data_IF_112192890416
#
_entry.id   IF_112192890416
#
_cell.length_a   1.000
_cell.length_b   1.000
_cell.length_c   1.000
_cell.angle_alpha   90.00
_cell.angle_beta   90.00
_cell.angle_gamma   90.00
#
_symmetry.space_group_name_H-M   'P 1'
#
loop_
_entity.id
_entity.type
_entity.pdbx_description
1 polymer ?
#
# COMPACT_ATOMS: atom_id res chain seq x y z
N UNK A 1 -16.80 28.06 -35.89
CA UNK A 1 -16.79 27.60 -34.84
C UNK A 1 -16.29 28.65 -34.17
N UNK A 2 -16.84 28.70 -33.12
CA UNK A 2 -16.33 29.96 -31.93
C UNK A 2 -14.93 29.58 -31.21
N UNK A 3 -13.50 29.76 -30.97
CA UNK A 3 -12.56 29.37 -29.98
C UNK A 3 -12.37 30.75 -29.02
N UNK A 4 -12.50 29.77 -27.68
CA UNK A 4 -12.02 30.60 -26.74
C UNK A 4 -10.41 30.31 -26.50
N UNK A 5 -9.83 31.33 -25.79
CA UNK A 5 -8.36 31.80 -25.78
C UNK A 5 -8.21 31.03 -23.84
N UNK A 6 -7.75 29.96 -23.81
CA UNK A 6 -7.28 29.33 -22.57
C UNK A 6 -5.99 29.59 -22.10
N UNK A 7 -6.08 30.52 -20.93
CA UNK A 7 -4.75 30.79 -20.40
C UNK A 7 -4.38 29.65 -19.40
N UNK A 8 -2.86 28.91 -19.30
CA UNK A 8 -2.64 27.83 -18.64
C UNK A 8 -1.91 28.32 -17.63
N UNK A 9 -2.48 28.32 -16.23
CA UNK A 9 -1.91 28.75 -15.23
C UNK A 9 -1.07 27.91 -14.68
N UNK A 10 0.37 28.57 -13.42
CA UNK A 10 0.83 27.27 -13.09
C UNK A 10 -0.10 26.26 -12.41
N UNK A 11 0.72 25.32 -12.65
CA UNK A 11 -0.31 23.94 -12.19
C UNK A 11 0.14 23.73 -10.85
N UNK A 12 -1.00 22.92 -10.67
CA UNK A 12 -1.08 23.04 -9.01
C UNK A 12 -0.88 21.38 -9.13
N UNK A 13 0.15 20.98 -8.12
CA UNK A 13 0.49 19.47 -7.80
C UNK A 13 -0.38 18.85 -6.54
N UNK A 14 -0.72 17.52 -7.04
CA UNK A 14 -1.47 16.97 -5.56
C UNK A 14 -0.06 17.03 -4.21
N UNK A 15 -1.04 16.98 -3.18
CA UNK A 15 0.05 16.74 -2.15
C UNK A 15 1.10 15.76 -2.00
N UNK A 16 2.26 16.01 -1.66
CA UNK A 16 3.20 15.14 -1.10
C UNK A 16 2.92 13.85 -0.75
N UNK A 17 2.93 12.37 -1.49
CA UNK A 17 3.15 11.34 -0.25
C UNK A 17 4.72 11.00 0.28
N UNK A 18 4.71 10.48 0.79
CA UNK A 18 5.37 9.33 2.23
C UNK A 18 5.82 8.82 1.31
N UNK A 19 7.46 8.86 1.04
CA UNK A 19 8.02 7.58 0.65
C UNK A 19 9.20 7.01 1.03
N UNK A 20 9.61 7.27 2.66
CA UNK A 20 10.41 6.66 3.64
C UNK A 20 9.63 5.49 3.98
N UNK A 21 10.71 4.71 3.68
CA UNK A 21 10.40 3.06 4.31
C UNK A 21 10.15 3.19 6.00
N UNK A 22 8.89 2.06 6.24
CA UNK A 22 9.11 1.78 7.69
C UNK A 22 9.44 0.09 7.94
N UNK A 23 10.32 0.16 8.41
CA UNK A 23 10.82 -1.39 8.80
C UNK A 23 10.08 -1.75 10.48
N UNK A 24 9.52 -2.44 10.11
CA UNK A 24 8.19 -3.00 11.56
C UNK A 24 9.56 -4.20 12.23
N UNK A 25 9.10 -3.65 13.67
CA UNK A 25 9.68 -3.98 14.74
C UNK A 25 9.52 -5.83 14.94
N UNK A 26 10.29 -6.41 15.35
CA UNK A 26 10.04 -8.01 15.27
C UNK A 26 9.26 -8.49 16.61
N UNK A 27 8.25 -9.17 15.89
CA UNK A 27 7.44 -10.13 16.82
C UNK A 27 8.57 -10.97 18.10
N UNK A 28 8.04 -10.53 18.95
CA UNK A 28 8.78 -11.52 20.79
C UNK A 28 8.60 -12.27 20.39
N UNK A 29 10.36 -12.67 20.90
CA UNK A 29 10.47 -14.23 21.35
C UNK A 29 9.86 -15.21 22.06
N UNK A 30 9.79 -16.26 21.93
CA UNK A 30 9.25 -17.09 23.46
C UNK A 30 10.23 -17.22 24.33
N UNK A 31 9.65 -17.16 25.74
CA UNK A 31 10.34 -16.70 26.67
C UNK A 31 11.12 -18.41 26.89
N UNK A 32 12.90 -18.67 26.58
CA UNK A 32 13.52 -19.69 26.67
C UNK A 32 13.63 -20.32 28.15
N UNK A 33 12.97 -21.61 28.25
CA UNK A 33 13.00 -22.01 29.54
C UNK A 33 13.74 -21.58 30.75
N UNK A 34 13.25 -21.06 31.45
CA UNK A 34 13.28 -20.44 32.92
C UNK A 34 14.03 -21.83 33.96
N UNK A 35 14.70 -23.08 33.41
CA UNK A 35 14.44 -24.43 34.07
C UNK A 35 15.86 -24.28 35.04
N UNK A 36 16.69 -23.32 34.36
CA UNK A 36 17.59 -22.98 35.85
C UNK A 36 17.80 -22.05 36.49
N UNK A 37 16.71 -21.28 36.55
CA UNK A 37 15.95 -20.51 37.90
C UNK A 37 14.88 -21.83 38.56
N UNK A 38 14.32 -23.00 38.33
CA UNK A 38 13.74 -23.71 38.64
C UNK A 38 13.78 -24.62 39.47
N UNK A 39 15.33 -24.86 39.17
CA UNK A 39 16.08 -26.13 40.11
C UNK A 39 17.16 -25.03 40.90
N UNK A 40 17.32 -23.83 41.15
CA UNK A 40 18.34 -22.98 41.62
C UNK A 40 16.60 -22.71 42.73
N UNK A 41 15.75 -21.71 42.48
CA UNK A 41 14.37 -22.42 43.50
C UNK A 41 13.94 -23.51 44.34
N UNK A 42 14.12 -24.64 43.88
CA UNK A 42 14.21 -26.13 44.43
C UNK A 42 15.08 -26.21 45.84
N UNK A 43 16.50 -25.39 45.54
CA UNK A 43 17.79 -26.09 46.64
C UNK A 43 16.82 -25.25 47.83
N UNK A 44 16.12 -24.07 48.39
CA UNK A 44 15.95 -23.82 49.71
C UNK A 44 14.71 -24.86 50.18
N UNK A 45 13.78 -25.78 49.45
CA UNK A 45 12.95 -26.56 49.71
C UNK A 45 13.89 -27.87 49.94
N UNK A 46 14.30 -28.28 49.06
CA UNK A 46 15.56 -29.70 49.39
C UNK A 46 16.05 -29.20 50.56
N UNK A 47 16.80 -28.03 51.08
CA UNK A 47 17.26 -27.84 52.47
C UNK A 47 16.64 -27.79 53.67
N UNK A 48 15.67 -27.44 53.59
CA UNK A 48 14.22 -27.47 54.54
C UNK A 48 13.62 -28.89 54.67
N UNK A 49 13.29 -29.34 53.56
CA UNK A 49 12.94 -31.13 53.74
C UNK A 49 13.97 -31.81 53.78
N UNK A 50 15.41 -31.58 54.25
CA UNK A 50 16.30 -32.88 54.96
C UNK A 50 16.08 -32.53 56.12
N UNK A 51 15.33 -31.22 56.87
CA UNK A 51 16.09 -31.24 57.97
C UNK A 51 14.75 -31.51 58.76
N UNK A 52 13.48 -32.04 58.61
CA UNK A 52 12.28 -32.70 58.58
C UNK A 52 12.79 -33.71 59.67
N UNK A 53 13.08 -34.53 58.60
CA UNK A 53 13.71 -35.91 59.36
C UNK A 53 14.16 -35.91 61.24
N UNK A 54 15.03 -35.05 61.09
CA UNK A 54 15.81 -35.05 62.14
C UNK A 54 14.88 -34.80 63.42
N UNK A 55 13.60 -33.67 63.26
CA UNK A 55 12.36 -33.42 63.92
C UNK A 55 11.52 -34.49 64.44
N UNK A 56 11.48 -36.04 64.05
CA UNK A 56 10.91 -37.23 63.88
C UNK A 56 11.28 -37.61 64.89
N UNK A 57 13.14 -37.76 64.82
CA UNK A 57 13.79 -38.73 65.76
C UNK A 57 12.85 -39.36 67.25
N UNK A 58 13.01 -40.58 67.16
CA UNK A 58 12.08 -41.09 68.68
C UNK A 58 12.58 -40.35 69.99
N UNK A 59 13.68 -40.01 69.97
CA UNK A 59 14.45 -39.11 71.12
C UNK A 59 13.67 -37.56 71.20
N UNK A 60 13.15 -36.68 70.07
CA UNK A 60 13.59 -35.65 69.97
C UNK A 60 11.92 -35.06 71.02
N UNK A 61 12.21 -34.15 71.82
CA UNK A 61 11.09 -33.19 72.61
C UNK A 61 9.93 -32.73 72.31
N UNK A 62 8.90 -33.39 72.63
CA UNK A 62 7.51 -33.06 71.87
C UNK A 62 7.44 -31.27 71.76
N UNK A 63 7.89 -30.60 72.43
CA UNK A 63 7.59 -29.41 71.77
C UNK A 63 8.54 -29.62 70.14
N UNK A 64 9.72 -29.84 69.62
CA UNK A 64 10.36 -30.11 68.26
C UNK A 64 9.27 -30.72 67.23
N UNK A 65 8.35 -31.64 68.02
CA UNK A 65 7.68 -32.36 66.92
C UNK A 65 6.36 -31.33 66.22
N UNK A 66 6.21 -30.67 67.07
CA UNK A 66 5.56 -29.48 66.83
C UNK A 66 5.58 -28.20 65.82
N UNK A 67 7.04 -27.98 66.21
CA UNK A 67 7.86 -27.00 65.38
C UNK A 67 7.81 -27.71 63.97
N UNK A 68 8.16 -28.91 63.41
CA UNK A 68 8.21 -29.89 62.40
C UNK A 68 7.15 -29.94 61.46
N UNK A 69 5.92 -29.98 62.48
CA UNK A 69 4.39 -30.23 61.82
C UNK A 69 4.56 -28.35 61.17
N UNK A 70 4.50 -27.70 61.95
CA UNK A 70 4.75 -26.06 61.52
C UNK A 70 5.14 -25.75 60.23
N UNK A 71 6.71 -26.12 60.34
CA UNK A 71 8.23 -26.41 59.10
C UNK A 71 7.25 -26.73 57.81
N UNK A 72 6.29 -27.87 57.73
CA UNK A 72 5.80 -28.45 56.51
C UNK A 72 4.97 -27.84 56.42
N UNK A 73 3.93 -27.77 57.13
CA UNK A 73 2.93 -26.55 56.66
C UNK A 73 3.59 -25.12 56.20
N UNK A 74 4.11 -24.81 56.45
CA UNK A 74 4.80 -23.01 55.78
C UNK A 74 5.44 -23.63 54.71
N UNK A 75 6.16 -24.63 54.85
CA UNK A 75 6.65 -25.30 53.27
C UNK A 75 6.18 -25.51 52.50
N UNK A 76 4.99 -26.04 52.57
CA UNK A 76 3.99 -26.51 52.00
C UNK A 76 2.67 -24.87 51.16
N UNK A 77 2.68 -24.01 51.83
CA UNK A 77 2.13 -22.90 51.79
C UNK A 77 2.72 -22.06 50.79
N UNK A 78 4.22 -22.35 50.86
CA UNK A 78 5.18 -21.41 50.26
C UNK A 78 5.62 -22.05 48.85
N UNK A 79 5.43 -23.80 48.76
CA UNK A 79 5.56 -24.42 47.61
C UNK A 79 4.11 -23.69 46.70
N UNK A 80 3.29 -23.83 47.33
CA UNK A 80 1.95 -23.58 46.51
C UNK A 80 1.86 -22.35 46.03
N UNK A 81 2.18 -20.92 46.96
CA UNK A 81 2.00 -19.61 46.53
C UNK A 81 2.99 -19.38 45.28
N UNK A 82 4.47 -20.29 45.52
CA UNK A 82 5.31 -19.97 44.22
C UNK A 82 4.98 -20.34 42.85
N UNK A 83 4.09 -21.51 43.14
CA UNK A 83 4.00 -22.34 41.79
C UNK A 83 2.34 -21.77 41.22
N UNK A 84 0.91 -20.98 42.38
CA UNK A 84 0.50 -20.04 41.82
C UNK A 84 0.90 -18.46 41.14
N UNK A 85 2.10 -18.02 41.86
CA UNK A 85 3.03 -17.18 41.06
C UNK A 85 3.77 -17.50 40.12
N UNK A 86 4.51 -18.73 39.59
CA UNK A 86 4.58 -19.25 38.55
C UNK A 86 3.68 -18.99 37.36
N UNK A 87 3.10 -19.30 37.46
CA UNK A 87 1.93 -20.06 36.94
C UNK A 87 1.03 -18.39 36.28
N UNK A 88 0.59 -17.39 36.61
CA UNK A 88 0.01 -16.74 37.10
C UNK A 88 0.99 -15.12 36.28
N UNK A 89 2.02 -15.41 36.69
CA UNK A 89 3.02 -14.37 36.28
C UNK A 89 3.38 -14.80 34.79
N UNK A 90 3.86 -15.70 34.71
CA UNK A 90 4.00 -16.30 33.62
C UNK A 90 3.64 -16.53 32.11
N UNK A 91 1.77 -15.95 32.21
CA UNK A 91 0.87 -16.04 31.45
C UNK A 91 0.55 -14.81 31.38
N UNK A 92 0.38 -13.70 32.75
CA UNK A 92 -0.01 -12.80 32.45
C UNK A 92 0.99 -11.74 31.46
N UNK A 93 2.88 -11.94 31.85
CA UNK A 93 3.46 -11.45 31.08
C UNK A 93 3.44 -11.23 29.71
N UNK A 94 3.17 -12.60 28.90
CA UNK A 94 3.16 -12.98 27.84
C UNK A 94 1.90 -12.11 26.98
N UNK A 95 0.78 -12.33 27.71
CA UNK A 95 -0.47 -11.90 27.64
C UNK A 95 -0.74 -10.15 26.89
N UNK A 96 0.29 -9.76 28.09
CA UNK A 96 0.59 -8.10 28.19
C UNK A 96 1.27 -7.88 26.86
N UNK A 97 2.76 -8.59 26.42
CA UNK A 97 3.60 -8.37 25.21
C UNK A 97 2.95 -8.82 24.26
N UNK A 98 2.08 -9.32 23.91
CA UNK A 98 0.95 -9.61 22.56
C UNK A 98 0.22 -8.37 22.56
N UNK A 99 -0.62 -8.02 23.80
CA UNK A 99 -1.27 -6.81 23.67
C UNK A 99 -0.22 -5.55 23.22
N UNK A 100 0.35 -5.01 23.05
CA UNK A 100 1.54 -3.93 23.24
C UNK A 100 2.05 -4.42 21.66
N UNK A 101 2.53 -5.71 21.37
CA UNK A 101 2.77 -5.46 19.91
C UNK A 101 1.74 -5.39 18.66
N UNK A 102 -0.08 -6.07 19.35
CA UNK A 102 -1.08 -5.67 18.44
C UNK A 102 -1.52 -4.09 18.58
N UNK A 103 -0.66 -3.50 19.89
CA UNK A 103 -1.23 -2.29 19.75
C UNK A 103 -0.20 -1.11 18.97
N UNK A 104 1.02 -1.53 19.11
CA UNK A 104 2.24 -1.23 17.99
C UNK A 104 1.69 -1.19 16.06
N UNK A 105 0.85 -3.23 15.91
CA UNK A 105 0.66 -2.70 15.15
C UNK A 105 -0.99 -1.97 14.45
N UNK A 106 -1.76 -2.14 15.26
CA UNK A 106 -2.37 -0.85 15.21
C UNK A 106 -2.24 0.52 15.09
N UNK A 107 -1.25 0.81 15.76
CA UNK A 107 -0.81 2.43 15.22
C UNK A 107 -0.01 2.58 13.91
N UNK A 108 1.14 1.55 13.55
CA UNK A 108 1.51 1.59 12.09
C UNK A 108 0.34 1.44 11.16
N UNK A 109 -0.78 0.76 11.04
CA UNK A 109 -1.75 0.62 10.54
C UNK A 109 -2.32 1.52 10.24
N UNK A 110 -2.43 2.88 11.03
CA UNK A 110 -3.31 4.43 10.88
C UNK A 110 -2.15 4.94 10.10
N UNK A 111 -0.93 5.14 10.32
CA UNK A 111 0.12 5.61 9.46
C UNK A 111 -0.12 4.95 7.84
N UNK A 112 0.18 4.09 8.00
CA UNK A 112 -0.19 3.41 6.56
C UNK A 112 -1.28 3.38 5.97
N UNK A 113 -2.60 3.90 6.58
CA UNK A 113 -3.87 3.62 5.87
C UNK A 113 -3.96 5.61 5.49
N UNK A 114 -3.13 6.34 6.34
CA UNK A 114 -3.79 7.72 5.97
C UNK A 114 -2.64 8.25 4.59
N UNK A 115 -0.92 7.39 4.56
CA UNK A 115 -0.38 7.35 3.32
C UNK A 115 -0.79 6.67 2.24
N UNK A 116 -1.36 5.26 2.40
CA UNK A 116 -2.78 5.00 1.67
C UNK A 116 -3.57 5.93 0.61
N UNK A 117 -4.04 6.82 1.59
CA UNK A 117 -5.29 7.62 1.24
C UNK A 117 -4.69 8.89 0.49
N UNK A 118 -3.12 9.20 0.65
CA UNK A 118 -2.33 10.39 -0.13
C UNK A 118 -2.25 9.24 -0.99
N UNK A 119 -1.71 8.38 -1.11
CA UNK A 119 -1.51 8.15 -2.57
C UNK A 119 -2.46 7.44 -3.14
N UNK A 120 -3.52 7.30 -3.07
CA UNK A 120 -5.13 7.33 -3.69
C UNK A 120 -5.29 8.85 -4.42
N UNK A 121 -5.16 9.62 -3.23
CA UNK A 121 -6.04 10.73 -4.13
C UNK A 121 -4.60 11.49 -4.74
N UNK A 122 -3.48 11.30 -4.60
CA UNK A 122 -2.49 12.06 -5.52
C UNK A 122 -2.43 11.36 -6.95
N UNK A 123 -2.69 9.69 -6.94
CA UNK A 123 -2.89 9.09 -8.52
C UNK A 123 -4.04 9.73 -8.74
N UNK A 124 -5.37 9.61 -8.46
CA UNK A 124 -6.53 9.69 -9.00
C UNK A 124 -6.52 11.32 -9.29
N UNK A 125 -5.81 12.15 -8.48
CA UNK A 125 -5.59 13.31 -9.24
C UNK A 125 -4.89 13.40 -10.53
N UNK A 126 -3.41 13.04 -10.26
CA UNK A 126 -2.82 12.75 -11.88
C UNK A 126 -3.46 12.15 -13.09
N UNK A 127 -3.82 11.22 -12.32
CA UNK A 127 -4.82 9.99 -13.92
C UNK A 127 -6.31 9.80 -13.11
N UNK A 128 -6.81 10.63 -13.70
CA UNK A 128 -8.31 10.89 -13.64
C UNK A 128 -9.00 10.05 -14.27
N UNK A 129 -10.13 9.45 -14.09
CA UNK A 129 -10.79 8.73 -14.50
C UNK A 129 -11.15 9.00 -16.08
N UNK A 130 -11.63 8.82 -17.14
CA UNK A 130 -12.30 9.18 -18.09
C UNK A 130 -13.15 9.61 -18.44
N UNK A 131 -14.11 9.18 -17.30
CA UNK A 131 -15.89 9.98 -17.16
C UNK A 131 -16.13 10.68 -16.57
N UNK A 132 -14.70 11.44 -15.87
CA UNK A 132 -14.66 12.72 -15.32
C UNK A 132 -13.64 13.61 -16.27
N UNK A 133 -13.21 13.29 -17.17
CA UNK A 133 -12.83 14.51 -17.92
C UNK A 133 -13.91 15.68 -18.41
N UNK A 134 -14.87 15.14 -18.67
CA UNK A 134 -15.75 16.53 -19.30
C UNK A 134 -16.04 17.25 -18.05
N UNK A 135 -16.10 17.03 -16.90
CA UNK A 135 -16.26 17.69 -15.85
C UNK A 135 -14.89 18.71 -15.53
N UNK A 136 -13.36 18.09 -15.73
CA UNK A 136 -12.14 18.68 -15.44
C UNK A 136 -11.84 19.75 -16.82
N UNK A 137 -12.58 19.58 -17.77
CA UNK A 137 -12.79 20.30 -19.54
C UNK A 137 -13.35 21.72 -19.05
N UNK A 138 -14.31 21.27 -18.06
CA UNK A 138 -15.51 22.37 -18.02
C UNK A 138 -15.02 23.32 -16.84
N UNK A 139 -14.65 22.55 -15.89
CA UNK A 139 -14.11 23.37 -14.80
C UNK A 139 -12.68 24.27 -15.16
N UNK A 140 -12.08 24.17 -16.38
CA UNK A 140 -11.16 24.18 -16.79
C UNK A 140 -9.80 25.35 -16.08
N UNK A 141 -9.96 24.91 -14.52
CA UNK A 141 -8.62 24.87 -14.18
C UNK A 141 -7.15 23.93 -14.39
N UNK A 142 -7.67 22.93 -15.00
CA UNK A 142 -7.00 22.04 -15.01
C UNK A 142 -6.61 21.17 -16.04
N UNK A 143 -6.98 22.13 -16.72
CA UNK A 143 -7.09 21.92 -18.87
C UNK A 143 -5.72 21.97 -19.11
N UNK A 144 -5.01 20.69 -20.14
CA UNK A 144 -3.94 21.39 -20.41
C UNK A 144 -2.84 21.90 -19.41
N UNK A 145 -2.88 21.06 -18.25
CA UNK A 145 -2.05 21.26 -17.34
C UNK A 145 -0.68 21.26 -17.52
N UNK A 146 -0.57 20.00 -18.04
CA UNK A 146 1.01 19.55 -18.21
C UNK A 146 1.92 19.97 -19.16
N UNK A 147 3.10 19.73 -18.96
CA UNK A 147 4.34 20.62 -19.68
C UNK A 147 4.83 19.78 -20.59
N UNK A 148 5.56 19.92 -21.83
CA UNK A 148 6.57 19.24 -22.25
C UNK A 148 7.58 18.05 -21.45
N UNK A 149 8.20 19.24 -20.37
CA UNK A 149 9.70 19.19 -19.86
C UNK A 149 8.39 18.40 -18.01
N UNK A 150 7.80 18.28 -18.25
CA UNK A 150 6.86 17.38 -16.88
C UNK A 150 6.81 15.99 -17.12
N UNK A 151 7.33 15.37 -15.71
CA UNK A 151 7.87 13.71 -15.83
C UNK A 151 6.48 13.25 -16.92
N UNK A 152 5.01 13.34 -16.29
CA UNK A 152 3.92 13.06 -16.28
C UNK A 152 3.54 13.32 -17.89
N UNK A 153 4.38 13.97 -18.58
CA UNK A 153 3.80 14.50 -20.22
C UNK A 153 3.79 13.39 -20.97
N UNK A 154 2.43 13.18 -21.42
CA UNK A 154 2.49 11.88 -22.47
C UNK A 154 2.25 10.40 -21.55
N UNK A 155 1.80 10.20 -20.34
CA UNK A 155 1.99 9.36 -19.10
C UNK A 155 0.05 9.37 -19.99
N UNK A 156 -0.54 7.93 -20.20
CA UNK A 156 -1.80 8.02 -20.24
C UNK A 156 -2.54 7.05 -19.32
N UNK A 157 -3.80 6.61 -18.62
CA UNK A 157 -4.00 5.82 -17.44
C UNK A 157 -4.91 4.85 -18.57
N UNK A 158 -4.25 3.58 -18.36
CA UNK A 158 -4.68 2.21 -19.68
C UNK A 158 -5.53 1.79 -18.61
N UNK A 159 -6.02 1.79 -17.22
CA UNK A 159 -6.80 0.97 -16.30
C UNK A 159 -6.07 0.78 -14.50
N UNK A 160 -7.01 -0.05 -13.84
CA UNK A 160 -6.87 0.22 -12.67
C UNK A 160 -6.44 -1.19 -12.27
N UNK A 161 -5.28 -1.50 -11.47
CA UNK A 161 -4.32 -2.20 -10.86
C UNK A 161 -4.13 -1.98 -9.33
N UNK A 162 -3.33 -3.61 -8.87
CA UNK A 162 -2.25 -3.09 -7.51
C UNK A 162 -0.87 -2.04 -7.73
N UNK A 163 -0.81 -1.54 -7.12
CA UNK A 163 0.35 -0.72 -6.99
C UNK A 163 1.07 -1.01 -5.11
N UNK A 164 2.20 -1.12 -5.23
CA UNK A 164 2.97 -0.82 -3.49
C UNK A 164 2.56 0.37 -3.10
N UNK A 165 2.48 0.19 -1.32
CA UNK A 165 2.12 1.20 -0.58
C UNK A 165 3.66 2.09 -1.16
N UNK A 166 3.45 3.23 -1.19
CA UNK A 166 4.53 4.60 -1.35
C UNK A 166 5.39 4.24 -0.40
N UNK A 167 4.83 4.39 0.97
CA UNK A 167 5.89 3.85 2.33
C UNK A 167 5.99 2.57 1.89
N UNK A 168 7.37 1.56 1.59
CA UNK A 168 7.39 0.00 1.31
C UNK A 168 7.07 -0.33 2.99
N UNK A 169 6.68 -1.03 3.33
CA UNK A 169 7.07 -2.14 4.72
C UNK A 169 7.53 -3.52 4.89
N UNK A 170 8.52 -3.05 5.62
CA UNK A 170 9.56 -3.75 5.81
C UNK A 170 9.59 -4.78 6.35
N UNK A 171 9.65 -5.92 6.41
CA UNK A 171 9.76 -7.13 7.42
C UNK A 171 11.18 -6.93 8.15
N UNK A 172 11.05 -7.19 9.42
CA UNK A 172 12.61 -7.09 10.17
C UNK A 172 13.67 -8.03 10.14
N UNK A 173 14.41 -8.41 10.51
CA UNK A 173 15.82 -9.28 10.82
C UNK A 173 15.03 -10.16 12.04
N UNK A 174 14.67 -11.37 11.96
CA UNK A 174 13.93 -11.78 13.10
C UNK A 174 14.59 -13.24 13.52
N UNK A 175 14.58 -13.52 14.68
CA UNK A 175 15.33 -14.69 15.46
C UNK A 175 14.61 -16.01 14.22
N UNK A 176 14.97 -17.43 14.08
CA UNK A 176 14.71 -18.48 13.42
C UNK A 176 12.84 -18.33 13.95
N UNK A 177 11.87 -18.75 13.04
CA UNK A 177 10.67 -19.08 13.13
C UNK A 177 10.13 -19.69 14.17
N UNK A 178 10.89 -20.86 14.70
CA UNK A 178 10.46 -21.29 15.62
C UNK A 178 10.89 -20.83 16.86
N UNK A 179 11.40 -19.83 17.32
CA UNK A 179 11.32 -18.90 18.36
C UNK A 179 10.63 -17.81 18.62
N UNK A 180 9.74 -17.74 17.65
CA UNK A 180 9.19 -16.47 17.64
C UNK A 180 7.77 -16.99 17.92
N UNK A 181 7.17 -15.80 19.08
CA UNK A 181 5.53 -16.07 18.94
C UNK A 181 4.36 -16.41 18.47
N UNK A 182 3.88 -17.07 17.92
CA UNK A 182 3.42 -17.84 16.83
C UNK A 182 1.89 -16.57 16.29
N UNK A 183 1.35 -16.07 17.59
CA UNK A 183 0.20 -15.05 17.12
C UNK A 183 0.74 -13.85 16.40
N UNK A 184 1.94 -13.81 17.34
CA UNK A 184 2.35 -11.81 16.76
C UNK A 184 3.43 -11.96 15.94
N UNK A 185 3.83 -12.98 15.25
CA UNK A 185 4.25 -13.54 14.09
C UNK A 185 3.30 -13.85 13.15
N UNK A 186 1.98 -14.20 13.03
CA UNK A 186 1.44 -14.60 11.98
C UNK A 186 0.09 -13.05 11.91
N UNK A 187 0.53 -12.48 13.11
CA UNK A 187 -0.09 -10.76 12.96
C UNK A 187 0.66 -10.04 12.03
N UNK A 188 1.66 -9.70 11.72
CA UNK A 188 2.93 -9.29 11.39
C UNK A 188 2.81 -9.78 9.96
N UNK A 189 2.77 -10.98 9.90
CA UNK A 189 2.90 -11.29 8.05
C UNK A 189 2.11 -11.08 7.46
N UNK A 190 0.22 -11.08 8.22
CA UNK A 190 -0.69 -10.61 7.60
C UNK A 190 -1.04 -9.15 7.38
N UNK A 191 -0.09 -8.49 8.36
CA UNK A 191 -0.29 -6.98 8.26
C UNK A 191 0.75 -6.97 7.24
N UNK A 192 1.79 -7.05 6.70
CA UNK A 192 2.19 -7.08 5.56
C UNK A 192 1.88 -7.36 4.01
N UNK A 193 1.14 -8.28 4.19
CA UNK A 193 0.48 -8.70 3.23
C UNK A 193 -1.06 -8.12 3.05
N UNK A 194 -1.41 -7.84 3.86
CA UNK A 194 -2.69 -6.52 3.61
C UNK A 194 -2.41 -5.55 3.20
N UNK A 195 -1.62 -4.73 4.07
CA UNK A 195 -0.87 -3.49 3.89
C UNK A 195 -0.18 -2.82 3.08
N UNK A 196 0.74 -4.11 2.88
CA UNK A 196 1.89 -3.57 1.42
C UNK A 196 1.49 -2.77 0.23
N UNK A 197 0.47 -3.41 -0.39
CA UNK A 197 0.08 -3.33 -1.86
C UNK A 197 -1.00 -2.54 -1.68
N UNK A 198 -1.68 -1.25 -2.63
CA UNK A 198 -2.97 -1.12 -2.73
C UNK A 198 -3.71 -1.61 -3.59
N UNK A 199 -4.64 -1.87 -3.98
CA UNK A 199 -5.59 -2.02 -4.83
C UNK A 199 -6.25 -0.75 -5.51
N UNK A 200 -6.91 -1.42 -7.28
CA UNK A 200 -7.69 -0.18 -7.62
C UNK A 200 -7.23 1.12 -7.83
N UNK A 201 -5.67 1.24 -7.85
CA UNK A 201 -5.45 2.61 -8.11
C UNK A 201 -5.03 2.46 -10.11
N UNK A 202 -5.38 4.02 -10.46
CA UNK A 202 -4.30 3.94 -11.52
C UNK A 202 -3.15 3.73 -12.53
N UNK A 203 -3.59 3.17 -12.88
CA UNK A 203 -2.09 2.60 -13.86
C UNK A 203 -1.80 3.26 -15.01
N UNK A 204 -0.78 3.70 -15.30
CA UNK A 204 -0.36 4.72 -16.08
C UNK A 204 1.06 4.17 -17.08
N UNK A 205 0.41 4.76 -18.34
CA UNK A 205 1.75 4.27 -19.33
C UNK A 205 2.24 5.39 -19.96
N UNK A 206 3.88 5.67 -19.61
CA UNK A 206 4.42 6.73 -20.44
C UNK A 206 4.70 6.39 -22.21
N UNK A 207 3.58 7.19 -23.08
CA UNK A 207 3.94 7.02 -24.30
C UNK A 207 4.99 7.08 -25.15
N UNK A 208 5.95 8.67 -23.98
CA UNK A 208 7.45 8.72 -24.60
C UNK A 208 8.20 7.60 -24.61
N UNK A 209 7.93 6.20 -23.70
CA UNK A 209 8.95 5.69 -23.57
C UNK A 209 8.69 4.46 -24.86
N UNK A 210 7.80 4.80 -25.64
CA UNK A 210 7.51 3.57 -26.36
C UNK A 210 7.53 4.58 -28.13
N UNK A 211 7.80 3.89 -29.22
CA UNK A 211 7.87 4.31 -30.02
C UNK A 211 5.95 4.36 -30.83
N UNK A 212 5.77 3.11 -30.67
CA UNK A 212 4.24 2.40 -30.98
C UNK A 212 3.67 1.73 -30.02
N UNK A 213 2.24 2.00 -29.59
CA UNK A 213 1.63 1.29 -28.54
C UNK A 213 0.35 0.52 -29.18
N UNK A 214 0.44 -0.73 -29.47
CA UNK A 214 -1.02 -1.61 -29.86
C UNK A 214 -1.77 -2.33 -28.76
N UNK A 215 -2.90 -1.55 -28.98
CA UNK A 215 -4.01 -2.56 -28.49
C UNK A 215 -5.19 -3.48 -28.99
N UNK A 216 -5.22 -4.96 -28.43
CA UNK A 216 -5.73 -5.70 -28.94
C UNK A 216 -6.89 -5.94 -28.21
N UNK A 217 -7.72 -7.29 -28.60
CA UNK A 217 -8.68 -7.52 -28.08
C UNK A 217 -10.13 -7.12 -28.89
N UNK A 218 -10.97 -7.48 -27.99
CA UNK A 218 -12.67 -7.04 -29.03
C UNK A 218 -12.44 -5.20 -29.28
N UNK A 219 -13.23 -5.66 -31.25
CA UNK A 219 -13.17 -4.07 -31.14
C UNK A 219 -13.79 -3.27 -30.78
N UNK A 220 -15.24 -3.51 -30.17
CA UNK A 220 -15.33 -2.76 -29.64
C UNK A 220 -14.55 -1.96 -27.97
N UNK A 221 -14.23 -2.75 -27.65
CA UNK A 221 -13.64 -2.57 -26.12
C UNK A 221 -11.88 -2.06 -26.53
N UNK A 222 -11.49 -1.96 -28.02
CA UNK A 222 -10.26 -1.92 -28.32
C UNK A 222 -10.76 -0.23 -29.03
N UNK A 223 -11.22 0.20 -29.15
CA UNK A 223 -11.90 1.69 -29.85
C UNK A 223 -12.30 2.28 -28.75
N UNK A 224 -13.07 1.46 -27.87
CA UNK A 224 -13.59 2.63 -26.28
C UNK A 224 -11.96 2.97 -25.69
N UNK A 225 -11.20 2.12 -24.91
CA UNK A 225 -10.02 2.47 -24.93
C UNK A 225 -9.28 3.23 -25.76
N UNK A 226 -9.03 2.96 -26.71
CA UNK A 226 -7.91 3.71 -27.56
C UNK A 226 -9.29 5.28 -27.23
N UNK A 227 -10.41 5.28 -27.34
CA UNK A 227 -10.90 7.00 -27.22
C UNK A 227 -10.86 7.16 -25.70
N UNK A 228 -10.65 6.72 -24.69
CA UNK A 228 -10.29 7.16 -23.45
C UNK A 228 -9.02 7.74 -23.35
N UNK A 229 -8.12 7.20 -23.94
CA UNK A 229 -6.43 7.47 -24.04
C UNK A 229 -6.24 8.59 -24.89
N UNK A 230 -6.87 8.44 -26.10
CA UNK A 230 -6.66 10.27 -26.65
C UNK A 230 -7.85 11.39 -26.01
N UNK A 231 -8.86 10.66 -25.47
CA UNK A 231 -9.77 12.02 -24.57
C UNK A 231 -8.73 12.57 -23.24
N UNK A 232 -7.90 11.41 -22.46
CA UNK A 232 -7.03 12.02 -21.29
C UNK A 232 -5.99 12.70 -22.03
N UNK A 233 -5.49 12.45 -23.24
CA UNK A 233 -4.13 13.18 -23.44
C UNK A 233 -4.74 14.71 -24.02
N UNK A 234 -6.03 14.51 -24.89
CA UNK A 234 -6.44 16.07 -25.35
C UNK A 234 -6.82 16.97 -24.36
N UNK A 235 -7.22 16.54 -23.04
CA UNK A 235 -7.99 16.78 -21.70
C UNK A 235 -6.70 17.55 -21.24
N UNK A 236 -5.73 16.65 -20.54
CA UNK A 236 -4.47 17.47 -20.44
C UNK A 236 -3.38 18.07 -20.68
N UNK A 237 -2.61 17.85 -21.98
CA UNK A 237 -1.94 18.07 -23.07
C UNK A 237 -2.43 19.39 -23.54
N UNK A 238 -1.55 20.54 -24.13
CA UNK A 238 -1.90 21.49 -24.66
C UNK A 238 -2.04 21.44 -26.75
N UNK A 239 -3.20 21.23 -27.29
CA UNK A 239 -2.69 21.44 -28.67
C UNK A 239 -1.33 21.97 -29.42
N UNK A 240 -1.18 23.11 -28.86
CA UNK A 240 0.49 23.08 -29.01
C UNK A 240 1.37 22.27 -28.68
N UNK A 241 1.29 21.80 -27.63
CA UNK A 241 2.12 20.42 -27.14
C UNK A 241 2.09 18.98 -28.02
N UNK A 242 0.85 18.59 -28.11
CA UNK A 242 0.58 17.50 -28.65
C UNK A 242 -0.55 17.36 -30.12
N UNK A 243 -0.65 16.76 -30.70
CA UNK A 243 -0.95 16.96 -32.16
C UNK A 243 -1.52 15.32 -32.12
N UNK A 244 -3.03 14.92 -32.11
CA UNK A 244 -3.86 13.82 -32.73
C UNK A 244 -4.45 13.56 -33.54
N UNK A 245 -3.55 12.86 -34.84
CA UNK A 245 -4.45 12.26 -35.87
C UNK A 245 -4.79 11.06 -36.07
N UNK A 246 -5.61 10.87 -36.91
CA UNK A 246 -6.36 9.64 -36.61
C UNK A 246 -6.71 9.39 -38.63
N UNK A 247 -5.82 7.91 -38.58
CA UNK A 247 -5.99 6.96 -39.86
C UNK A 247 -7.17 6.34 -39.48
N UNK A 248 -8.49 5.42 -40.36
CA UNK A 248 -9.76 5.34 -40.16
C UNK A 248 -10.16 4.81 -41.10
N UNK A 249 -10.34 4.20 -41.87
CA UNK A 249 -11.52 3.27 -43.09
C UNK A 249 -12.46 3.72 -43.18
N UNK A 250 -13.23 4.23 -44.18
CA UNK A 250 -14.47 5.21 -44.17
C UNK A 250 -15.23 4.07 -43.70
N UNK A 251 -15.81 2.60 -43.27
CA UNK A 251 -16.70 2.25 -42.82
C UNK A 251 -16.29 1.85 -41.08
N UNK A 252 -15.15 2.77 -40.56
CA UNK A 252 -14.35 2.88 -39.27
C UNK A 252 -14.64 4.54 -38.85
N UNK A 253 -14.63 5.17 -39.78
CA UNK A 253 -14.43 7.18 -39.61
C UNK A 253 -15.49 7.29 -38.85
N UNK A 254 -17.17 6.80 -38.45
CA UNK A 254 -17.90 7.00 -38.30
C UNK A 254 -17.45 7.49 -36.70
N UNK A 255 -16.95 6.22 -36.05
CA UNK A 255 -16.36 5.78 -34.43
C UNK A 255 -15.42 6.95 -34.20
N UNK A 256 -14.73 7.78 -35.23
CA UNK A 256 -13.68 8.85 -34.57
C UNK A 256 -14.17 10.36 -35.16
N UNK A 257 -15.41 10.60 -35.58
CA UNK A 257 -16.08 11.47 -36.20
C UNK A 257 -15.88 12.86 -35.09
N UNK A 258 -15.93 12.46 -33.38
CA UNK A 258 -15.62 13.08 -32.53
C UNK A 258 -14.57 13.81 -32.59
N UNK A 259 -13.22 13.51 -33.22
CA UNK A 259 -12.48 13.64 -32.96
C UNK A 259 -11.95 14.69 -34.08
N UNK A 260 -12.82 15.26 -34.53
CA UNK A 260 -12.98 16.51 -35.80
C UNK A 260 -12.99 17.43 -35.13
N UNK A 261 -13.04 17.79 -33.48
CA UNK A 261 -14.02 18.91 -32.56
C UNK A 261 -13.19 19.20 -31.63
N UNK A 262 -12.07 18.21 -31.61
CA UNK A 262 -10.40 18.81 -30.79
C UNK A 262 -9.66 19.55 -31.43
N UNK A 263 -9.47 20.59 -31.02
CA UNK A 263 -8.09 21.81 -31.11
C UNK A 263 -6.92 20.78 -31.55
N UNK A 264 -6.54 19.60 -30.62
CA UNK A 264 -5.20 18.76 -31.53
C UNK A 264 -5.54 18.26 -32.06
N UNK A 265 -6.67 17.69 -33.36
CA UNK A 265 -6.94 17.28 -34.58
C UNK A 265 -6.91 18.37 -35.61
N UNK A 266 -6.09 19.29 -35.62
CA UNK A 266 -6.12 20.50 -36.55
C UNK A 266 -4.91 20.72 -37.00
N UNK A 267 -4.68 20.62 -38.29
CA UNK A 267 -3.57 20.95 -39.11
C UNK A 267 -3.37 23.05 -38.80
N UNK A 268 -2.45 22.80 -38.25
CA UNK A 268 -1.48 24.38 -38.00
C UNK A 268 -1.90 25.19 -39.48
N UNK A 269 -2.16 26.49 -39.82
CA UNK A 269 -1.88 26.42 -41.05
C UNK A 269 -2.54 26.19 -42.53
N UNK A 270 -3.09 25.54 -42.26
CA UNK A 270 -3.87 25.13 -43.74
C UNK A 270 -5.42 24.62 -43.32
N UNK A 271 -5.93 25.58 -44.13
CA UNK A 271 -7.93 25.62 -44.34
C UNK A 271 -8.72 24.91 -45.35
N UNK A 272 -9.73 24.15 -44.59
CA UNK A 272 -10.70 23.65 -45.65
C UNK A 272 -11.56 24.61 -45.42
N UNK A 273 -12.89 24.16 -46.82
CA UNK A 273 -13.98 24.89 -46.89
C UNK A 273 -14.98 25.06 -45.72
N UNK A 274 -14.70 24.25 -44.27
CA UNK A 274 -15.45 24.44 -43.27
C UNK A 274 -14.16 25.01 -42.00
N UNK A 275 -13.02 25.56 -42.04
CA UNK A 275 -12.19 25.70 -41.60
C UNK A 275 -10.69 25.38 -40.99
N UNK A 276 -9.82 24.96 -40.33
CA UNK A 276 -8.64 24.27 -40.24
C UNK A 276 -9.00 22.77 -40.40
N UNK A 277 -8.04 22.62 -41.20
CA UNK A 277 -8.28 21.26 -41.74
C UNK A 277 -7.96 20.59 -41.07
N UNK A 278 -8.45 18.82 -40.82
CA UNK A 278 -8.72 17.83 -39.54
C UNK A 278 -7.50 16.75 -40.02
N UNK A 279 -7.04 16.41 -39.36
CA UNK A 279 -5.75 15.15 -39.56
C UNK A 279 -6.47 14.38 -39.34
N UNK A 280 -7.65 13.91 -40.08
CA UNK A 280 -8.64 12.62 -40.08
C UNK A 280 -8.66 12.35 -41.34
N UNK A 281 -7.89 11.04 -42.12
CA UNK A 281 -8.23 10.91 -42.75
C UNK A 281 -8.23 9.29 -43.46
N UNK A 282 -8.66 8.71 -44.54
CA UNK A 282 -9.25 7.17 -44.75
C UNK A 282 -7.73 6.36 -44.93
N UNK A 283 -6.80 6.89 -45.39
CA UNK A 283 -5.57 6.06 -45.41
C UNK A 283 -4.65 6.78 -45.08
N UNK A 284 -3.49 5.95 -44.30
CA UNK A 284 -2.13 6.09 -43.64
C UNK A 284 -1.51 7.17 -44.48
N UNK A 285 -1.05 7.14 -45.89
CA UNK A 285 -0.07 7.75 -46.68
C UNK A 285 -0.85 9.38 -47.26
N UNK A 286 -2.41 9.66 -47.06
CA UNK A 286 -3.17 10.92 -47.06
C UNK A 286 -2.50 11.39 -45.72
N UNK A 287 -2.46 10.72 -44.53
CA UNK A 287 -2.44 11.53 -43.30
C UNK A 287 -0.72 11.66 -43.47
N UNK A 288 -0.24 11.04 -43.68
CA UNK A 288 1.20 11.09 -43.62
C UNK A 288 1.78 13.07 -44.38
N UNK A 289 1.11 12.62 -45.43
CA UNK A 289 1.34 13.87 -46.45
C UNK A 289 0.56 15.42 -45.66
N UNK A 290 -0.38 15.05 -44.59
CA UNK A 290 -1.11 16.22 -44.07
C UNK A 290 0.17 16.43 -42.57
N UNK A 291 0.65 15.40 -42.00
CA UNK A 291 2.09 16.04 -41.00
C UNK A 291 3.05 16.55 -41.73
N UNK A 292 3.49 16.52 -42.56
CA UNK A 292 4.94 17.15 -43.28
C UNK A 292 5.72 15.88 -43.81
#
# INVERSE_FOLDING_TARGET
>A
MSHIVVKRPPRALPKDVPTDEIVLQPPPELPRGQQEGALMQLLPMLGMGGSVVFFFNPNAQPFMKIMGMVMIASTVAMGVSMLVRYRRGNQGQMADIRRDYLRYLSQTRRAALDTAKAQRDAQYYLHPSPEQLWALVAEGSRVWERRTGDEDFGQVRVGLGPQALATPLLAPETAPVDQLEPLTAGAMQRFLATHGTLEDLPMAVSLRAFYHVTVSGDPATVRGTTRALVGSLASLHSPEDLVVAVAAHRDTTPEWEWAKWLPHSQAPGVTDGAGSRRLIAADPQELEDLLG
#
